data_IF_216242896199
#
_entry.id   IF_216242896199
#
_cell.length_a   1.000
_cell.length_b   1.000
_cell.length_c   1.000
_cell.angle_alpha   90.00
_cell.angle_beta   90.00
_cell.angle_gamma   90.00
#
_symmetry.space_group_name_H-M   'P 1'
#
loop_
_entity.id
_entity.type
_entity.pdbx_description
1 polymer ?
#
# COMPACT_ATOMS: atom_id res chain seq x y z
N UNK A 1 11.44 -3.93 12.01
CA UNK A 1 12.98 -3.50 10.76
C UNK A 1 11.68 -2.23 10.12
N UNK A 2 12.40 -1.15 10.12
CA UNK A 2 11.27 -0.27 9.22
C UNK A 2 11.92 -0.57 7.74
N UNK A 3 10.39 -0.80 6.79
CA UNK A 3 10.03 -0.98 5.84
C UNK A 3 10.02 0.35 4.65
N UNK A 4 10.65 0.79 3.12
CA UNK A 4 9.88 1.53 2.63
C UNK A 4 8.65 1.09 2.14
N UNK A 5 7.78 1.99 1.79
CA UNK A 5 6.28 1.95 1.25
C UNK A 5 6.05 3.87 1.01
N UNK A 6 6.22 3.72 -0.41
CA UNK A 6 5.65 4.72 -1.24
C UNK A 6 4.32 4.61 -1.79
N UNK A 7 3.27 4.88 -1.21
CA UNK A 7 1.92 4.63 -1.56
C UNK A 7 1.66 5.28 -3.17
N UNK A 8 2.14 6.57 -3.57
CA UNK A 8 2.24 7.22 -4.40
C UNK A 8 2.84 6.73 -5.57
N UNK A 9 3.21 5.62 -5.33
CA UNK A 9 4.51 4.78 -6.41
C UNK A 9 3.90 2.94 -6.33
N UNK A 10 3.03 2.45 -7.64
CA UNK A 10 2.72 0.99 -7.35
C UNK A 10 4.46 0.18 -7.34
N UNK A 11 5.37 0.88 -8.32
CA UNK A 11 6.35 -0.19 -7.62
C UNK A 11 7.12 -0.01 -6.40
N UNK A 12 7.10 0.74 -5.92
CA UNK A 12 7.32 1.11 -4.50
C UNK A 12 6.15 -0.15 -3.74
N UNK A 13 4.89 -0.20 -3.74
CA UNK A 13 3.77 -1.11 -3.69
C UNK A 13 4.53 -2.81 -3.77
N UNK A 14 4.72 -2.87 -4.79
CA UNK A 14 5.53 -3.97 -5.49
C UNK A 14 6.34 -4.60 -4.20
N UNK A 15 7.27 -4.03 -4.75
CA UNK A 15 8.31 -4.20 -3.54
C UNK A 15 8.50 -4.14 -2.18
N UNK A 16 7.27 -3.68 -1.52
CA UNK A 16 7.10 -3.94 -0.13
C UNK A 16 6.44 -4.76 0.10
N UNK A 17 5.48 -5.52 -0.69
CA UNK A 17 4.40 -6.54 -0.55
C UNK A 17 5.77 -7.63 -0.74
N UNK A 18 6.32 -7.94 -1.91
CA UNK A 18 7.07 -9.08 -2.20
C UNK A 18 8.13 -9.00 -1.10
N UNK A 19 8.73 -8.19 -0.29
CA UNK A 19 9.42 -8.41 0.61
C UNK A 19 8.67 -8.57 2.09
N UNK A 20 7.34 -8.40 2.15
CA UNK A 20 6.82 -8.65 3.42
C UNK A 20 6.18 -10.39 3.49
N UNK A 21 6.01 -10.42 2.14
CA UNK A 21 5.51 -11.64 2.07
C UNK A 21 6.72 -12.96 2.26
N UNK A 22 8.17 -12.30 1.81
CA UNK A 22 8.84 -13.10 2.13
C UNK A 22 9.52 -13.19 3.74
N UNK A 23 9.68 -12.25 4.10
CA UNK A 23 10.49 -12.19 5.51
C UNK A 23 9.98 -12.34 6.99
N UNK A 24 7.87 -12.54 6.25
CA UNK A 24 7.08 -12.45 7.49
C UNK A 24 6.46 -13.85 7.24
N UNK A 25 6.62 -14.73 7.75
CA UNK A 25 5.33 -16.14 7.79
C UNK A 25 4.19 -15.39 7.95
N UNK A 26 3.36 -15.19 8.74
CA UNK A 26 2.10 -14.63 8.80
C UNK A 26 1.83 -13.30 8.98
N UNK A 27 0.79 -12.60 8.79
CA UNK A 27 0.45 -11.08 8.81
C UNK A 27 -1.29 -11.44 9.03
N UNK A 28 -1.42 -11.19 10.91
CA UNK A 28 -2.55 -11.30 11.27
C UNK A 28 -3.48 -9.40 11.03
N UNK A 29 -2.97 -8.56 10.84
CA UNK A 29 -3.41 -7.55 10.34
C UNK A 29 -3.07 -6.51 9.48
N UNK A 30 -3.49 -5.89 8.66
CA UNK A 30 -3.20 -4.78 7.97
C UNK A 30 -4.30 -3.39 8.39
N UNK A 31 -3.23 -2.37 8.84
CA UNK A 31 -3.72 -1.35 9.46
C UNK A 31 -3.56 -0.13 7.18
N UNK A 32 -4.55 0.02 7.09
CA UNK A 32 -4.52 0.94 5.88
C UNK A 32 -4.94 2.33 5.99
N UNK A 33 -3.66 2.69 7.15
CA UNK A 33 -3.64 4.55 7.58
C UNK A 33 -3.20 5.51 6.78
N UNK A 34 -2.18 5.40 6.23
CA UNK A 34 -1.66 6.40 5.57
C UNK A 34 -2.82 6.97 4.73
N UNK A 35 -1.94 8.44 4.64
CA UNK A 35 -3.13 9.45 3.85
C UNK A 35 -2.61 10.75 3.70
N UNK A 36 -2.72 11.44 2.18
CA UNK A 36 -2.53 12.80 1.86
C UNK A 36 -3.53 13.41 1.88
N UNK A 37 -3.14 14.71 2.14
CA UNK A 37 -3.76 15.95 1.58
C UNK A 37 -3.21 17.06 0.79
N UNK A 38 -3.90 17.42 -0.01
CA UNK A 38 -3.06 18.88 -0.47
C UNK A 38 -4.52 19.50 -0.68
N UNK A 39 -3.98 21.04 -0.84
CA UNK A 39 -5.22 22.50 -1.15
C UNK A 39 -5.69 21.75 -2.67
N UNK A 40 -6.88 22.65 -2.91
CA UNK A 40 -7.37 22.65 -4.15
C UNK A 40 -6.98 23.11 -4.90
N UNK A 41 -6.26 23.90 -4.95
CA UNK A 41 -5.23 24.76 -6.23
C UNK A 41 -3.95 23.82 -6.06
N UNK A 42 -3.70 23.15 -5.96
CA UNK A 42 -2.25 22.06 -5.94
C UNK A 42 -2.13 21.17 -6.65
N UNK A 43 -2.31 21.07 -8.00
CA UNK A 43 -3.01 19.55 -8.87
C UNK A 43 -1.34 18.80 -8.85
N UNK A 44 -1.30 17.54 -8.07
CA UNK A 44 -0.12 16.42 -8.14
C UNK A 44 -0.54 15.74 -8.61
N UNK A 45 0.11 14.36 -8.79
CA UNK A 45 -0.07 12.97 -9.56
C UNK A 45 1.15 12.18 -8.74
N UNK A 46 0.42 10.82 -8.72
CA UNK A 46 1.62 9.78 -8.48
C UNK A 46 2.65 9.83 -9.55
N UNK A 47 3.25 8.86 -8.99
CA UNK A 47 4.43 8.29 -10.18
C UNK A 47 3.75 7.85 -11.34
N UNK A 48 2.89 7.35 -11.16
CA UNK A 48 1.85 6.29 -11.91
C UNK A 48 0.83 7.38 -13.27
N UNK A 49 0.78 8.38 -12.36
CA UNK A 49 -0.28 9.34 -13.24
C UNK A 49 -1.31 9.53 -12.70
N UNK A 50 -1.81 9.03 -11.86
CA UNK A 50 -3.20 9.12 -11.04
C UNK A 50 -3.34 10.32 -10.51
N UNK A 51 -3.99 10.79 -9.78
CA UNK A 51 -4.77 12.14 -8.99
C UNK A 51 -4.34 11.74 -7.88
N UNK A 52 -3.22 12.61 -7.07
CA UNK A 52 -2.60 12.43 -5.54
C UNK A 52 -3.71 12.07 -4.66
N UNK A 53 -4.69 12.24 -4.45
CA UNK A 53 -5.97 11.91 -3.40
C UNK A 53 -6.28 10.41 -3.53
N UNK A 54 -6.75 10.74 -4.87
CA UNK A 54 -7.13 9.23 -5.64
C UNK A 54 -5.99 7.80 -5.63
N UNK A 55 -4.78 8.12 -5.97
CA UNK A 55 -4.09 7.29 -6.23
C UNK A 55 -3.14 7.09 -4.87
N UNK A 56 -3.12 7.64 -3.90
CA UNK A 56 -2.29 7.27 -2.70
C UNK A 56 -3.57 7.07 -1.35
N UNK A 57 -4.68 7.62 -1.46
CA UNK A 57 -5.57 7.38 -0.05
C UNK A 57 -6.90 6.12 -0.71
N UNK A 58 -6.63 5.74 -2.01
CA UNK A 58 -7.48 4.55 -2.48
C UNK A 58 -6.67 3.70 -3.28
N UNK A 59 -6.03 4.15 -4.30
CA UNK A 59 -5.14 2.92 -5.62
C UNK A 59 -4.54 2.60 -4.80
N UNK A 60 -3.52 2.98 -3.91
CA UNK A 60 -1.94 2.22 -3.26
C UNK A 60 -2.64 1.55 -2.10
N UNK A 61 -3.39 1.76 -1.06
CA UNK A 61 -4.42 1.18 0.05
C UNK A 61 -4.94 -0.59 -0.66
N UNK A 62 -5.25 0.36 -2.01
CA UNK A 62 -5.82 -0.81 -2.56
C UNK A 62 -5.20 -2.14 -3.31
N UNK A 63 -3.97 -1.56 -3.97
CA UNK A 63 -3.02 -2.31 -4.64
C UNK A 63 -2.66 -2.85 -3.10
N UNK A 64 -2.04 -2.68 -2.36
CA UNK A 64 -1.62 -3.33 -1.04
C UNK A 64 -1.80 -4.49 -0.67
N UNK A 65 -3.49 -4.36 -0.42
CA UNK A 65 -4.31 -5.12 0.40
C UNK A 65 -4.29 -6.20 -0.47
N UNK A 66 -4.96 -5.78 -2.13
CA UNK A 66 -4.91 -7.18 -2.68
C UNK A 66 -3.59 -8.04 -2.83
N UNK A 67 -2.43 -7.16 -2.77
CA UNK A 67 -1.42 -8.37 -3.04
C UNK A 67 -1.29 -8.82 -1.33
N UNK A 68 -1.46 -8.59 -0.19
CA UNK A 68 -1.66 -8.94 0.57
C UNK A 68 -2.42 -10.10 0.92
N UNK A 69 -3.40 -9.89 0.45
CA UNK A 69 -4.86 -10.60 0.57
C UNK A 69 -4.86 -12.27 1.27
N UNK A 70 -3.91 -13.06 0.25
CA UNK A 70 -3.76 -14.12 0.32
C UNK A 70 -3.01 -14.61 1.87
N UNK A 71 -2.16 -13.71 1.78
CA UNK A 71 -1.06 -13.87 2.90
C UNK A 71 -2.14 -13.69 4.20
N UNK A 72 -2.97 -12.72 4.58
CA UNK A 72 -3.34 -12.21 5.06
C UNK A 72 -4.79 -12.95 5.59
N UNK A 73 -5.39 -13.79 4.05
CA UNK A 73 -6.27 -15.10 4.91
C UNK A 73 -5.76 -16.14 5.48
N UNK A 74 -4.56 -16.76 4.96
CA UNK A 74 -3.56 -17.70 5.25
C UNK A 74 -3.05 -17.96 6.73
N UNK A 75 -3.17 -17.12 7.38
CA UNK A 75 -3.11 -16.49 8.60
C UNK A 75 -4.07 -16.58 9.71
N UNK A 76 -5.23 -16.27 9.05
CA UNK A 76 -6.62 -16.76 9.70
C UNK A 76 -6.51 -17.54 10.52
N UNK A 77 -7.31 -17.20 12.47
CA UNK A 77 -7.07 -17.99 13.33
C UNK A 77 -7.76 -19.32 12.93
N UNK A 78 -7.49 -20.30 13.53
CA UNK A 78 -7.60 -21.64 13.51
C UNK A 78 -9.48 -22.06 13.96
#
# INVERSE_FOLDING_TARGET
IPMELDLASLSSIHKFAERVVKDFPEIHVLINNAGVYMGLKDVAFTKDGFEIHFGVNHLGHFLLTNLLLDKLKSSAPS
#
